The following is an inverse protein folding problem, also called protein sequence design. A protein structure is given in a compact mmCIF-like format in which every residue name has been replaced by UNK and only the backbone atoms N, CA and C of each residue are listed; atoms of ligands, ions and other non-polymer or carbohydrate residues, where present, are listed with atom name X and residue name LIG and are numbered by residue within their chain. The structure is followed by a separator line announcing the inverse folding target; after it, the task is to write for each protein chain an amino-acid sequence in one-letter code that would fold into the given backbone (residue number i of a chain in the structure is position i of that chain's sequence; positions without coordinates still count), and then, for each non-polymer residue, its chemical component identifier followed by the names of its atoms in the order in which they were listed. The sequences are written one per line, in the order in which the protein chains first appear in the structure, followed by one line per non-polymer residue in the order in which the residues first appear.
data_IF_024719093967
#
_entry.id   IF_024719093967
#
_cell.length_a   1.000
_cell.length_b   1.000
_cell.length_c   1.000
_cell.angle_alpha   90.00
_cell.angle_beta   90.00
_cell.angle_gamma   90.00
#
_symmetry.space_group_name_H-M   'P 1'
#
loop_
_entity.id
_entity.type
_entity.pdbx_description
1 polymer ?
#
# COMPACT_ATOMS: atom_id res chain seq x y z
N UNK A 1 -2.35 11.09 -19.07
CA UNK A 1 -3.33 9.72 -18.82
C UNK A 1 -1.81 8.71 -18.51
N UNK A 2 -1.00 8.73 -17.13
CA UNK A 2 0.25 8.60 -17.46
C UNK A 2 0.73 7.39 -16.55
N UNK A 3 -0.74 6.71 -15.49
CA UNK A 3 -0.94 5.54 -14.76
C UNK A 3 -1.44 4.88 -15.35
N UNK A 4 -2.53 4.92 -16.51
CA UNK A 4 -3.33 4.01 -17.15
C UNK A 4 -2.57 2.26 -17.82
N UNK A 5 -0.84 2.47 -17.93
CA UNK A 5 -0.26 1.36 -18.61
C UNK A 5 0.04 0.73 -17.56
N UNK A 6 0.09 1.29 -16.34
CA UNK A 6 0.60 0.73 -15.09
C UNK A 6 -0.27 0.01 -14.27
N UNK A 7 -1.80 0.71 -14.58
CA UNK A 7 -3.09 -0.28 -13.73
C UNK A 7 -3.64 -1.05 -14.91
N UNK A 8 -3.12 -1.28 -16.13
CA UNK A 8 -3.59 -2.25 -16.96
C UNK A 8 -2.26 -3.38 -17.30
N UNK A 9 -1.39 -3.05 -16.76
CA UNK A 9 -0.03 -4.40 -16.35
C UNK A 9 -0.92 -5.35 -15.22
N UNK A 10 -0.69 -4.48 -13.99
CA UNK A 10 -1.40 -4.74 -13.27
C UNK A 10 -2.64 -5.56 -12.73
N UNK A 11 -3.63 -5.26 -13.68
CA UNK A 11 -4.60 -6.34 -14.61
C UNK A 11 -4.04 -7.37 -14.70
N UNK A 12 -3.88 -7.08 -15.70
CA UNK A 12 -3.05 -8.49 -16.47
C UNK A 12 -2.31 -9.62 -15.75
N UNK A 13 -1.65 -8.66 -14.54
CA UNK A 13 -1.27 -9.84 -13.58
C UNK A 13 -1.70 -10.65 -12.94
N UNK A 14 -2.58 -9.78 -12.39
CA UNK A 14 -4.16 -10.20 -11.23
C UNK A 14 -4.79 -11.46 -11.87
N UNK A 15 -5.15 -10.62 -14.10
CA UNK A 15 -5.85 -12.19 -14.18
C UNK A 15 -5.33 -13.47 -14.61
N UNK A 16 -3.88 -13.30 -14.60
CA UNK A 16 -2.70 -14.64 -14.79
C UNK A 16 -2.71 -15.44 -13.19
N UNK A 17 -3.22 -14.73 -12.62
CA UNK A 17 -2.89 -15.39 -11.31
C UNK A 17 -1.75 -15.06 -10.40
N UNK A 18 -1.33 -13.43 -10.60
CA UNK A 18 -0.51 -12.96 -10.01
C UNK A 18 -0.46 -11.75 -9.28
N UNK A 19 -1.88 -11.98 -8.99
CA UNK A 19 -2.30 -10.87 -7.82
C UNK A 19 -0.81 -10.23 -7.04
N UNK A 20 -0.59 -10.87 -6.14
CA UNK A 20 0.80 -10.44 -5.17
C UNK A 20 1.36 -9.60 -6.06
N UNK A 21 1.97 -9.83 -7.02
CA UNK A 21 3.40 -8.95 -7.65
C UNK A 21 2.26 -7.89 -8.34
N UNK A 22 0.83 -7.90 -9.23
CA UNK A 22 0.32 -6.80 -9.25
C UNK A 22 0.18 -5.97 -8.01
N UNK A 23 -0.55 -6.29 -7.11
CA UNK A 23 -0.74 -5.42 -5.93
C UNK A 23 1.11 -5.02 -5.67
N UNK A 24 1.88 -5.78 -5.87
CA UNK A 24 3.06 -5.03 -4.95
C UNK A 24 3.65 -3.87 -5.90
N UNK A 25 3.60 -3.76 -6.96
CA UNK A 25 3.72 -3.07 -8.29
C UNK A 25 2.91 -1.63 -7.81
N UNK A 26 1.65 -1.64 -8.01
CA UNK A 26 0.66 -0.58 -7.78
C UNK A 26 1.43 -0.08 -6.09
N UNK A 27 1.64 -0.93 -5.58
CA UNK A 27 1.77 -0.61 -3.35
C UNK A 27 2.93 0.29 -3.87
N UNK A 28 4.35 0.03 -4.65
CA UNK A 28 5.37 0.63 -5.15
C UNK A 28 5.40 1.79 -5.51
N UNK A 29 4.47 1.77 -7.00
CA UNK A 29 3.96 3.18 -7.68
C UNK A 29 3.48 4.17 -6.69
N UNK A 30 2.57 4.18 -5.68
CA UNK A 30 1.43 4.96 -4.67
C UNK A 30 2.62 5.27 -3.82
N UNK A 31 3.75 4.38 -2.96
CA UNK A 31 4.64 4.84 -2.22
C UNK A 31 5.68 5.77 -3.15
N UNK A 32 6.12 5.69 -4.31
CA UNK A 32 6.81 7.12 -5.12
C UNK A 32 5.72 7.94 -4.77
N UNK A 33 4.79 7.48 -5.36
CA UNK A 33 3.94 8.96 -6.26
C UNK A 33 4.17 9.69 -4.33
N UNK A 34 3.30 9.52 -3.18
CA UNK A 34 3.28 10.17 -1.98
C UNK A 34 4.47 10.40 -1.17
N UNK A 35 5.80 9.96 -1.26
CA UNK A 35 7.20 10.29 -0.82
C UNK A 35 7.39 11.35 -2.02
N UNK A 36 8.20 10.95 -3.19
CA UNK A 36 9.12 11.65 -4.02
C UNK A 36 8.35 12.45 -4.84
N UNK A 37 7.15 12.34 -4.99
CA UNK A 37 6.46 13.51 -6.06
C UNK A 37 5.54 14.37 -4.86
N UNK A 38 4.99 13.74 -4.11
CA UNK A 38 4.83 15.02 -2.97
C UNK A 38 5.70 15.71 -1.81
N UNK A 39 6.54 14.94 -2.05
CA UNK A 39 7.42 15.84 -1.23
C UNK A 39 8.50 16.20 -1.77
N UNK A 40 8.85 16.75 -3.19
CA UNK A 40 9.80 17.17 -3.82
C UNK A 40 8.64 18.78 -3.53
N UNK A 41 7.27 18.88 -3.87
CA UNK A 41 6.43 19.80 -4.39
C UNK A 41 7.07 20.94 -3.64
N UNK A 42 7.04 20.72 -2.43
CA UNK A 42 7.46 22.51 -1.61
C UNK A 42 9.02 22.56 -1.93
N UNK A 43 9.76 21.70 -2.04
CA UNK A 43 11.32 22.06 -2.44
C UNK A 43 11.07 22.55 -3.85
N UNK A 44 10.67 21.84 -5.03
CA UNK A 44 10.82 22.92 -6.27
C UNK A 44 10.25 24.41 -6.04
N UNK A 45 8.99 24.64 -4.89
CA UNK A 45 8.45 25.40 -4.95
C UNK A 45 9.26 26.53 -4.57
N UNK A 46 10.20 26.69 -3.38
CA UNK A 46 10.76 26.94 -2.61
C UNK A 46 12.10 27.38 -3.76
N UNK A 47 12.78 26.82 -4.58
CA UNK A 47 13.89 26.79 -5.53
C UNK A 47 13.22 27.28 -6.49
N UNK A 48 12.00 27.73 -7.07
CA UNK A 48 11.46 28.37 -8.02
C UNK A 48 10.79 30.15 -7.31
N UNK A 49 10.67 30.24 -6.30
CA UNK A 49 10.58 31.87 -5.84
C UNK A 49 11.56 32.40 -4.79
N UNK A 50 12.37 31.79 -4.61
CA UNK A 50 13.25 32.21 -3.54
C UNK A 50 12.57 32.26 -2.10
N UNK A 51 11.95 31.57 -1.95
CA UNK A 51 11.45 31.89 -0.60
C UNK A 51 11.52 30.56 0.07
N UNK A 52 11.99 30.52 1.55
CA UNK A 52 12.29 29.19 2.52
C UNK A 52 10.35 28.98 3.02
N UNK A 53 9.32 29.78 2.31
CA UNK A 53 7.96 29.35 2.49
C UNK A 53 7.88 28.26 2.17
N UNK A 54 6.74 27.48 3.31
CA UNK A 54 6.20 26.26 2.55
C UNK A 54 5.09 26.13 1.43
N UNK A 55 4.66 25.26 0.70
CA UNK A 55 3.86 25.37 -0.34
C UNK A 55 2.37 26.09 0.55
N UNK A 56 2.01 26.91 -0.29
CA UNK A 56 0.87 27.57 0.36
C UNK A 56 -0.38 26.88 -0.12
N UNK A 57 -1.52 26.19 0.70
CA UNK A 57 -2.85 25.37 0.32
C UNK A 57 -3.90 26.01 0.70
N UNK A 58 -4.51 26.26 -0.07
CA UNK A 58 -5.39 26.56 0.45
C UNK A 58 -6.54 25.73 1.07
N UNK A 59 -7.77 26.03 1.47
CA UNK A 59 -8.82 25.25 1.91
C UNK A 59 -9.32 23.86 1.72
N UNK A 60 -9.42 23.91 0.10
CA UNK A 60 -9.99 22.92 -0.51
C UNK A 60 -8.82 21.97 -0.89
N UNK A 61 -7.29 22.31 -0.84
CA UNK A 61 -6.29 21.55 -1.54
C UNK A 61 -5.86 20.97 0.05
N UNK A 62 -6.25 21.87 1.15
CA UNK A 62 -5.72 20.82 2.35
C UNK A 62 -6.70 19.44 2.51
N UNK A 63 -7.92 19.78 2.38
CA UNK A 63 -8.92 19.14 2.03
C UNK A 63 -8.46 17.47 1.26
N UNK A 64 -8.35 18.07 0.49
CA UNK A 64 -7.83 17.10 -0.55
C UNK A 64 -6.51 16.29 -0.42
N UNK A 65 -5.63 17.11 0.51
CA UNK A 65 -4.62 15.97 1.13
C UNK A 65 -5.04 14.89 1.94
N UNK A 66 -5.81 15.83 2.75
CA UNK A 66 -6.77 15.06 4.19
C UNK A 66 -7.18 14.05 3.63
N UNK A 67 -8.22 14.23 2.62
CA UNK A 67 -8.79 13.05 2.12
C UNK A 67 -8.09 11.69 1.56
N UNK A 68 -7.26 12.13 1.07
CA UNK A 68 -5.92 11.06 0.21
C UNK A 68 -5.11 10.35 1.59
N UNK A 69 -4.32 11.40 2.39
CA UNK A 69 -4.20 10.84 3.41
C UNK A 69 -5.11 9.69 3.89
N UNK A 70 -6.24 10.12 4.21
CA UNK A 70 -7.20 9.22 4.79
C UNK A 70 -7.36 8.03 3.90
N UNK A 71 -7.72 7.87 2.83
CA UNK A 71 -7.75 6.83 1.89
C UNK A 71 -6.47 6.04 1.65
N UNK A 72 -5.31 6.66 2.51
CA UNK A 72 -3.79 5.96 2.05
C UNK A 72 -3.49 5.08 3.25
N UNK A 73 -3.95 5.61 4.55
CA UNK A 73 -3.94 5.03 5.81
C UNK A 73 -5.18 3.29 6.24
N UNK A 74 -6.01 3.58 5.16
CA UNK A 74 -7.32 2.78 5.26
C UNK A 74 -6.50 1.56 4.02
N UNK A 75 -5.86 1.77 3.09
CA UNK A 75 -5.61 1.40 2.33
C UNK A 75 -4.40 0.08 3.30
N UNK A 76 -3.70 0.76 4.24
CA UNK A 76 -2.47 0.47 4.87
C UNK A 76 -2.73 -0.47 5.42
N UNK A 77 -4.08 -0.12 6.30
CA UNK A 77 -4.67 -0.96 7.34
C UNK A 77 -5.29 -2.34 7.14
N UNK A 78 -5.89 -2.53 5.63
CA UNK A 78 -6.23 -3.01 4.98
C UNK A 78 -5.04 -4.48 4.83
N UNK A 79 -3.71 -3.82 4.45
CA UNK A 79 -2.96 -3.96 3.88
C UNK A 79 -1.99 -4.62 5.14
N UNK A 80 -2.51 -4.66 6.41
CA UNK A 80 -1.42 -5.60 7.67
C UNK A 80 -1.32 -6.78 7.51
N UNK A 81 -2.76 -7.31 6.98
CA UNK A 81 -2.55 -8.74 6.65
C UNK A 81 -2.15 -9.34 5.72
N UNK A 82 -1.59 -8.33 4.86
CA UNK A 82 -0.97 -8.68 3.59
C UNK A 82 -1.88 -9.80 2.96
N UNK A 83 -3.00 -9.40 2.89
CA UNK A 83 -4.23 -9.87 1.78
C UNK A 83 -5.44 -8.88 1.80
N UNK A 84 -5.73 -9.48 0.47
CA UNK A 84 -7.05 -7.52 0.12
C UNK A 84 -8.19 -9.00 -0.06
N UNK A 85 -9.22 -8.69 0.75
CA UNK A 85 -9.98 -9.25 1.40
C UNK A 85 -11.36 -8.86 0.44
N UNK A 86 -12.43 -9.43 -0.22
CA UNK A 86 -13.31 -8.92 -1.34
C UNK A 86 -14.01 -7.21 -0.96
N UNK A 87 -14.37 -7.52 1.00
CA UNK A 87 -15.32 -6.54 1.29
C UNK A 87 -14.24 -5.29 1.44
N UNK A 88 -12.95 -5.12 1.52
CA UNK A 88 -11.93 -4.24 1.91
C UNK A 88 -11.86 -3.84 0.63
N UNK A 89 -11.38 -4.76 -0.76
CA UNK A 89 -11.28 -4.19 -2.20
C UNK A 89 -13.07 -3.25 -2.41
N UNK A 90 -13.74 -4.17 -2.05
CA UNK A 90 -15.59 -3.28 -2.42
C UNK A 90 -15.74 -1.88 -1.86
N UNK A 91 -14.57 -1.74 -0.56
CA UNK A 91 -15.42 -0.55 0.37
C UNK A 91 -14.41 0.28 -0.12
N UNK A 92 -12.79 0.13 -0.73
CA UNK A 92 -11.99 0.77 -1.42
C UNK A 92 -12.63 1.56 -2.36
N UNK A 93 -12.92 0.71 -3.33
CA UNK A 93 -13.18 1.10 -4.36
C UNK A 93 -15.01 2.12 -4.17
N UNK A 94 -15.78 1.54 -3.62
CA UNK A 94 -17.25 2.34 -3.71
C UNK A 94 -17.11 3.67 -2.82
N UNK A 95 -15.75 3.76 -1.80
CA UNK A 95 -15.71 4.96 -1.13
C UNK A 95 -15.50 5.92 -2.19
N UNK A 96 -14.25 5.16 -3.13
CA UNK A 96 -13.33 6.40 -4.29
C UNK A 96 -15.10 6.38 -5.09
N UNK A 97 -15.54 5.72 -5.78
CA UNK A 97 -16.42 6.24 -6.72
C UNK A 97 -17.40 7.03 -6.11
N UNK A 98 -17.73 6.56 -5.48
CA UNK A 98 -18.63 8.37 -4.58
C UNK A 98 -18.20 9.18 -4.49
N UNK A 99 -16.65 9.38 -4.05
CA UNK A 99 -16.42 10.51 -4.28
C UNK A 99 -15.46 11.16 -5.44
N UNK A 100 -15.90 10.25 -6.56
CA UNK A 100 -15.41 10.41 -7.80
C UNK A 100 -16.90 11.44 -8.73
N UNK A 101 -17.97 10.80 -8.39
CA UNK A 101 -19.26 11.12 -8.56
C UNK A 101 -19.84 12.51 -8.28
N UNK A 102 -19.35 12.35 -6.50
CA UNK A 102 -19.96 13.43 -6.19
C UNK A 102 -18.83 14.34 -5.37
N UNK A 103 -18.31 15.28 -6.31
CA UNK A 103 -16.99 16.02 -5.64
C UNK A 103 -17.10 17.30 -4.91
N UNK A 104 -18.29 16.83 -3.65
CA UNK A 104 -18.39 18.16 -2.81
C UNK A 104 -17.97 18.11 -1.58
N UNK A 105 -17.91 19.47 -1.13
CA UNK A 105 -16.94 19.55 0.25
C UNK A 105 -17.24 18.39 1.34
N UNK A 106 -18.74 18.82 1.39
CA UNK A 106 -19.18 17.94 2.56
C UNK A 106 -18.98 16.05 2.45
N UNK A 107 -19.00 15.93 1.27
CA UNK A 107 -18.91 14.38 1.10
C UNK A 107 -17.38 13.94 0.95
N UNK A 108 -17.10 14.94 1.08
CA UNK A 108 -15.33 14.78 0.84
C UNK A 108 -14.51 14.39 2.16
N UNK A 109 -15.24 15.53 3.22
CA UNK A 109 -14.98 15.45 4.60
C UNK A 109 -15.62 14.06 5.61
N UNK A 110 -16.92 13.82 4.66
CA UNK A 110 -17.46 12.50 5.04
C UNK A 110 -17.04 10.85 5.06
N UNK A 111 -16.13 11.32 3.47
CA UNK A 111 -15.68 9.75 3.41
C UNK A 111 -14.23 9.96 3.90
N UNK A 112 -13.56 10.67 4.05
CA UNK A 112 -12.54 11.27 4.71
C UNK A 112 -12.43 10.57 6.22
N UNK A 113 -13.71 11.12 7.05
CA UNK A 113 -13.92 10.40 8.30
C UNK A 113 -14.09 9.23 8.30
N UNK A 114 -14.73 8.78 7.27
CA UNK A 114 -15.17 7.19 7.24
C UNK A 114 -13.71 6.14 6.83
N UNK A 115 -13.30 6.72 6.29
CA UNK A 115 -11.77 6.00 5.37
C UNK A 115 -10.53 6.03 7.12
N UNK A 116 -11.07 7.60 8.18
CA UNK A 116 -9.94 6.68 9.42
C UNK A 116 -10.71 5.91 10.19
N UNK A 117 -12.20 6.16 9.97
CA UNK A 117 -12.63 4.74 11.07
C UNK A 117 -12.77 3.83 10.88
N UNK A 118 -12.65 3.27 9.41
CA UNK A 118 -13.01 1.77 8.65
C UNK A 118 -10.96 1.80 9.14
N UNK A 119 -9.86 2.69 9.22
CA UNK A 119 -9.13 2.34 8.99
C UNK A 119 -8.58 1.70 10.76
N UNK A 120 -9.10 2.76 11.77
CA UNK A 120 -8.41 2.49 13.53
C UNK A 120 -9.46 1.27 13.76
N UNK A 121 -10.66 1.13 12.84
CA UNK A 121 -11.37 -0.40 13.11
C UNK A 121 -10.51 -1.47 12.95
N UNK A 122 -9.81 -1.34 11.61
CA UNK A 122 -9.37 -2.47 11.34
C UNK A 122 -8.03 -2.51 11.90
N UNK A 123 -6.84 -1.64 12.50
CA UNK A 123 -5.81 -1.86 13.04
C UNK A 123 -6.09 -2.04 14.79
N UNK A 124 -7.30 -1.83 14.72
CA UNK A 124 -7.66 -2.24 16.36
C UNK A 124 -7.53 -3.81 16.32
N UNK A 125 -8.79 -4.28 15.39
CA UNK A 125 -9.22 -5.64 15.06
C UNK A 125 -7.82 -6.55 15.28
N UNK A 126 -7.04 -5.96 14.41
CA UNK A 126 -5.94 -6.98 13.86
C UNK A 126 -4.54 -6.28 14.36
N UNK A 127 -4.64 -5.81 15.46
CA UNK A 127 -3.50 -5.23 16.45
C UNK A 127 -2.56 -6.55 16.15
N UNK A 128 -2.74 -7.27 16.88
CA UNK A 128 -1.42 -8.67 16.45
C UNK A 128 -0.57 -8.83 15.35
N UNK A 129 -1.27 -8.81 14.21
CA UNK A 129 -0.53 -8.51 12.66
C UNK A 129 -0.09 -7.13 12.80
N UNK A 130 -0.43 -6.15 12.88
CA UNK A 130 -0.08 -5.13 13.19
C UNK A 130 1.80 -5.02 13.39
N UNK A 131 1.52 -5.65 14.94
CA UNK A 131 2.41 -5.70 15.36
C UNK A 131 3.73 -6.50 15.03
N UNK A 132 3.22 -7.78 14.65
CA UNK A 132 4.12 -8.85 13.99
C UNK A 132 5.26 -8.29 12.76
N UNK A 133 3.58 -7.10 12.01
CA UNK A 133 4.45 -6.88 10.73
C UNK A 133 5.51 -5.69 10.93
N UNK A 134 5.14 -4.86 11.95
CA UNK A 134 6.56 -4.05 12.46
C UNK A 134 7.77 -4.28 12.78
N UNK A 135 7.46 -5.71 14.02
CA UNK A 135 8.62 -6.21 14.60
C UNK A 135 9.54 -6.59 13.86
N UNK A 136 8.56 -7.43 12.51
CA UNK A 136 9.52 -7.82 11.49
C UNK A 136 10.25 -6.97 10.19
N UNK A 137 9.16 -6.06 10.07
CA UNK A 137 9.52 -4.97 9.25
C UNK A 137 11.12 -4.35 10.03
N UNK A 138 11.13 -4.43 11.45
CA UNK A 138 11.99 -3.70 12.01
C UNK A 138 13.64 -4.71 12.13
N UNK A 139 13.80 -5.91 12.17
CA UNK A 139 14.45 -6.49 11.93
C UNK A 139 14.78 -6.66 10.79
N UNK A 140 13.91 -6.65 9.59
CA UNK A 140 14.72 -6.44 7.96
C UNK A 140 15.23 -5.12 7.84
N UNK A 141 15.06 -3.97 8.63
CA UNK A 141 15.52 -2.85 8.20
C UNK A 141 16.92 -3.23 9.10
N UNK A 142 17.17 -3.64 10.17
CA UNK A 142 18.63 -3.98 11.01
C UNK A 142 18.89 -4.36 10.04
N UNK A 143 18.74 -5.90 10.02
CA UNK A 143 19.65 -6.75 8.89
C UNK A 143 19.13 -7.47 8.15
N UNK A 144 19.28 -6.70 6.86
CA UNK A 144 18.68 -6.69 5.51
C UNK A 144 19.67 -8.11 4.72
N UNK A 145 20.43 -8.40 5.15
CA UNK A 145 21.79 -9.54 4.78
C UNK A 145 20.69 -10.87 5.11
N UNK A 146 20.24 -10.64 6.60
CA UNK A 146 19.84 -11.92 7.13
C UNK A 146 18.26 -12.50 6.30
N UNK A 147 17.62 -11.32 5.83
CA UNK A 147 16.58 -11.58 5.47
C UNK A 147 16.47 -12.13 3.92
N UNK A 148 17.34 -11.73 3.42
CA UNK A 148 17.92 -12.12 1.92
C UNK A 148 18.35 -13.49 1.96
N UNK A 149 18.90 -13.83 2.93
CA UNK A 149 19.78 -15.09 3.03
C UNK A 149 18.85 -16.10 4.02
N UNK A 150 17.55 -15.78 4.71
CA UNK A 150 16.73 -16.64 4.95
C UNK A 150 16.02 -17.62 3.76
N UNK A 151 16.94 -19.40 4.34
CA UNK A 151 16.47 -19.85 2.77
C UNK A 151 14.87 -20.19 2.02
N UNK A 152 14.90 -19.98 0.70
CA UNK A 152 13.27 -20.12 0.46
C UNK A 152 13.44 -21.56 0.23
N UNK A 153 12.54 -22.43 1.06
CA UNK A 153 12.22 -23.83 0.88
C UNK A 153 12.26 -24.24 -0.03
N UNK A 154 13.87 -25.13 -0.41
CA UNK A 154 14.27 -26.09 -1.46
C UNK A 154 12.67 -26.78 -1.04
N UNK A 155 12.26 -27.64 -2.46
CA UNK A 155 11.09 -28.51 -2.18
C UNK A 155 12.02 -29.80 -1.74
N UNK A 156 11.86 -30.52 -0.57
CA UNK A 156 12.13 -31.07 0.06
C UNK A 156 12.07 -32.95 -1.22
N UNK A 157 12.78 -32.74 -1.79
CA UNK A 157 13.37 -34.17 -2.78
C UNK A 157 13.40 -35.23 -1.29
N UNK A 158 12.27 -35.70 -0.99
CA UNK A 158 12.81 -37.18 -0.51
C UNK A 158 11.49 -37.91 -0.85
N UNK A 159 12.43 -38.98 -1.92
CA UNK A 159 11.93 -40.14 -2.44
C UNK A 159 12.85 -40.97 -2.88
N UNK A 160 13.29 -42.23 -1.53
CA UNK A 160 13.49 -43.66 -2.03
C UNK A 160 14.39 -43.59 -3.46
N UNK A 161 16.02 -43.85 -2.90
CA UNK A 161 16.98 -44.85 -3.50
C UNK A 161 16.57 -46.18 -2.38
N UNK A 162 16.56 -47.21 -3.07
CA UNK A 162 16.57 -48.72 -2.68
C UNK A 162 18.13 -48.95 -2.87
N UNK A 163 18.48 -49.56 -1.02
CA UNK A 163 19.74 -49.81 -1.14
C UNK A 163 19.96 -51.22 -1.43
N UNK A 164 20.95 -51.50 -2.60
CA UNK A 164 21.42 -53.26 -2.99
C UNK A 164 21.95 -53.52 -1.59
N UNK A 165 21.98 -54.95 -0.90
CA UNK A 165 22.21 -55.32 -0.15
C UNK A 165 22.80 -56.52 -0.85
N UNK A 166 24.29 -56.44 -1.46
CA UNK A 166 24.89 -57.43 -1.90
C UNK A 166 25.02 -58.59 -0.77
N UNK A 167 24.41 -59.85 -0.62
CA UNK A 167 25.03 -60.69 -0.21
C UNK A 167 25.21 -62.32 -1.07
#
# INVERSE_FOLDING_TARGET
ASESPEFLVAGILAFRGRAAVGLAALLSSKVNQWTLLVGSLPVAFGISGETLGGLPLDGRQSQEVFLTAAQSLFAVAVLVSLSLGRLEAIALLGLFMIQFLIPINEVRMAIAVIYVVLALSLIVSRRREARRLIGWARTAMRDPAAVASAPGEEPRQGEGAPRATAR
#
